data_IF_216457765161
#
_entry.id   IF_216457765161
#
_cell.length_a   1.000
_cell.length_b   1.000
_cell.length_c   1.000
_cell.angle_alpha   90.00
_cell.angle_beta   90.00
_cell.angle_gamma   90.00
#
_symmetry.space_group_name_H-M   'P 1'
#
loop_
_entity.id
_entity.type
_entity.pdbx_description
1 polymer ?
#
# COMPACT_ATOMS: atom_id res chain seq x y z
N UNK A 1 5.54 -5.73 7.19
CA UNK A 1 4.73 -4.93 6.92
C UNK A 1 3.95 -4.56 6.31
N UNK A 2 2.80 -3.50 6.52
CA UNK A 2 1.59 -2.93 5.50
C UNK A 2 1.90 -2.15 4.73
N UNK A 3 0.64 -1.22 4.57
CA UNK A 3 0.37 0.16 3.81
C UNK A 3 0.73 1.11 4.59
N UNK A 4 1.39 1.89 3.60
CA UNK A 4 1.77 3.17 3.79
C UNK A 4 1.49 4.04 4.46
N UNK A 5 2.29 4.64 5.39
CA UNK A 5 1.29 6.11 5.96
C UNK A 5 1.26 7.33 4.90
N UNK A 6 0.88 8.52 5.37
CA UNK A 6 1.09 9.52 4.91
C UNK A 6 2.97 10.17 4.39
N UNK A 7 3.19 9.80 5.55
CA UNK A 7 5.12 10.39 5.83
C UNK A 7 5.34 9.46 4.62
N UNK A 8 5.37 8.24 4.52
CA UNK A 8 6.35 7.19 4.00
C UNK A 8 5.54 7.00 2.54
N UNK A 9 4.17 7.71 2.04
CA UNK A 9 3.99 7.63 1.00
C UNK A 9 4.12 8.87 0.36
N UNK A 10 4.32 10.00 0.49
CA UNK A 10 5.34 11.60 -0.05
C UNK A 10 5.98 10.96 -0.01
N UNK A 11 7.28 10.68 0.82
CA UNK A 11 8.81 10.49 0.83
C UNK A 11 9.15 9.56 -0.46
N UNK A 12 8.25 8.28 -0.84
CA UNK A 12 8.07 7.80 -1.63
C UNK A 12 7.92 8.51 -3.11
N UNK A 13 7.08 8.86 -3.03
CA UNK A 13 6.59 10.03 -4.51
C UNK A 13 7.69 10.81 -4.69
N UNK A 14 8.09 11.33 -3.85
CA UNK A 14 8.75 12.60 -3.76
C UNK A 14 10.01 12.76 -3.91
N UNK A 15 10.62 11.69 -3.35
CA UNK A 15 12.23 11.08 -2.98
C UNK A 15 12.32 9.90 -3.42
N UNK A 16 11.13 9.26 -4.01
CA UNK A 16 12.03 7.83 -4.12
C UNK A 16 12.65 7.14 -3.09
N UNK A 17 12.50 7.03 -1.72
CA UNK A 17 12.84 6.50 -0.58
C UNK A 17 11.58 6.27 0.34
N UNK A 18 12.21 5.50 1.30
CA UNK A 18 11.88 4.58 2.50
C UNK A 18 11.97 5.96 3.57
N UNK A 19 11.39 5.81 4.97
CA UNK A 19 11.69 6.68 5.75
C UNK A 19 13.48 6.16 6.23
N UNK A 20 13.72 4.99 5.94
CA UNK A 20 15.09 4.69 6.35
C UNK A 20 16.10 5.24 5.05
N UNK A 21 15.89 5.83 4.14
CA UNK A 21 16.53 6.36 3.01
C UNK A 21 16.70 5.07 1.85
N UNK A 22 16.12 4.13 2.60
CA UNK A 22 16.41 3.01 1.15
C UNK A 22 15.64 3.18 -0.19
N UNK A 23 16.12 2.99 -1.39
CA UNK A 23 15.69 3.06 -2.14
C UNK A 23 13.98 2.44 -2.95
N UNK A 24 12.98 3.48 -2.83
CA UNK A 24 11.90 2.67 -3.37
C UNK A 24 10.92 4.09 -4.21
N UNK A 25 10.39 3.42 -5.65
CA UNK A 25 9.80 4.48 -6.47
C UNK A 25 8.65 4.04 -6.40
N UNK A 26 8.23 3.10 -6.22
CA UNK A 26 6.36 2.86 -6.07
C UNK A 26 5.89 2.65 -4.45
N UNK A 27 4.26 3.76 -4.65
CA UNK A 27 4.05 3.73 -3.41
C UNK A 27 2.39 2.41 -2.82
N UNK A 28 2.91 1.55 -2.13
CA UNK A 28 1.85 0.88 -1.66
C UNK A 28 0.70 1.53 -0.75
N UNK A 29 -0.20 1.38 -0.89
CA UNK A 29 -1.26 1.70 -0.44
C UNK A 29 -2.43 0.86 -0.66
N UNK A 30 -3.25 1.33 0.85
CA UNK A 30 -4.74 0.61 0.31
C UNK A 30 -5.76 2.03 0.31
N UNK A 31 -6.14 1.52 -1.00
CA UNK A 31 -8.25 2.61 -1.18
C UNK A 31 -9.36 1.87 0.15
N UNK A 32 -9.91 2.97 0.13
CA UNK A 32 -11.07 3.26 1.12
C UNK A 32 -11.97 3.48 0.19
N UNK A 33 -13.48 3.30 0.05
CA UNK A 33 -14.79 3.98 -0.34
C UNK A 33 -14.87 5.65 0.60
N UNK A 34 -14.78 5.05 1.47
CA UNK A 34 -14.91 6.28 2.89
C UNK A 34 -14.16 6.09 3.69
N UNK A 35 -14.28 7.10 4.94
CA UNK A 35 -13.75 6.86 6.25
C UNK A 35 -14.45 7.12 7.18
N UNK A 36 -15.80 6.12 6.82
CA UNK A 36 -17.22 5.64 7.84
C UNK A 36 -16.62 4.33 8.37
N UNK A 37 -16.56 4.80 9.86
CA UNK A 37 -16.38 3.59 10.91
C UNK A 37 -15.04 3.37 10.84
N UNK A 38 -13.75 4.26 9.96
CA UNK A 38 -12.51 4.07 10.18
C UNK A 38 -11.53 5.02 11.06
N UNK A 39 -10.96 4.29 11.81
CA UNK A 39 -10.33 5.06 13.02
C UNK A 39 -8.89 5.05 13.22
N UNK A 40 -8.15 5.93 13.49
CA UNK A 40 -7.28 5.64 13.57
C UNK A 40 -6.79 4.65 15.15
N UNK A 41 -6.07 3.91 15.14
CA UNK A 41 -5.92 2.94 16.57
C UNK A 41 -7.05 1.81 16.23
N UNK A 42 -7.59 1.60 15.33
CA UNK A 42 -8.66 0.70 15.13
C UNK A 42 -7.93 -0.30 14.48
N UNK A 43 -7.95 -1.83 14.90
CA UNK A 43 -7.73 -3.04 13.88
C UNK A 43 -8.47 -3.22 13.35
N UNK A 44 -8.45 -3.93 12.13
CA UNK A 44 -10.01 -3.64 10.95
C UNK A 44 -9.28 -4.89 9.59
N UNK A 45 -10.56 -5.81 9.78
CA UNK A 45 -10.25 -7.35 8.87
C UNK A 45 -10.22 -7.04 7.67
N UNK A 46 -9.25 -7.26 6.87
CA UNK A 46 -9.25 -7.42 5.41
C UNK A 46 -9.55 -9.02 4.75
N UNK A 47 -10.69 -8.43 3.62
CA UNK A 47 -11.52 -9.35 2.94
C UNK A 47 -10.69 -9.49 1.62
N UNK A 48 -10.79 -10.46 0.96
CA UNK A 48 -10.35 -10.89 -0.50
C UNK A 48 -11.16 -11.62 -1.35
N UNK A 49 -12.55 -11.32 -1.97
CA UNK A 49 -13.35 -12.66 -2.62
C UNK A 49 -14.05 -13.20 -1.77
N UNK A 50 -14.49 -12.33 -0.53
CA UNK A 50 -15.42 -12.41 0.70
C UNK A 50 -14.49 -13.81 1.48
N UNK A 51 -13.20 -13.82 1.19
CA UNK A 51 -12.57 -14.54 1.89
C UNK A 51 -11.85 -13.56 3.14
N UNK A 52 -11.71 -13.56 4.34
CA UNK A 52 -11.25 -13.20 5.64
C UNK A 52 -8.98 -13.73 5.27
N UNK A 53 -8.80 -12.65 4.75
CA UNK A 53 -7.34 -12.49 4.72
C UNK A 53 -5.83 -12.08 6.27
N UNK A 54 -7.01 -11.79 6.87
CA UNK A 54 -5.76 -11.09 8.01
C UNK A 54 -6.64 -9.61 8.25
N UNK A 55 -5.58 -8.88 8.81
CA UNK A 55 -6.29 -7.70 9.38
C UNK A 55 -5.04 -6.61 9.17
N UNK A 56 -5.57 -4.86 9.66
CA UNK A 56 -5.06 -3.75 9.76
C UNK A 56 -4.96 -2.98 10.57
N UNK A 57 -3.60 -3.19 11.41
CA UNK A 57 -3.95 -1.83 12.17
C UNK A 57 -3.83 -0.40 11.89
N UNK A 58 -4.61 0.12 11.68
CA UNK A 58 -4.62 1.74 10.81
C UNK A 58 -3.99 2.54 11.77
N UNK A 59 -3.17 3.32 10.96
CA UNK A 59 -1.92 4.23 11.91
C UNK A 59 -2.19 5.33 11.50
N UNK A 60 -2.34 5.44 9.74
CA UNK A 60 -2.84 7.09 9.66
C UNK A 60 -4.28 6.93 8.39
N UNK A 61 -4.89 8.17 7.73
CA UNK A 61 -6.03 8.20 6.92
C UNK A 61 -5.60 9.00 6.29
N UNK A 62 -5.65 9.43 4.68
CA UNK A 62 -4.98 10.12 4.02
C UNK A 62 -5.84 10.13 2.50
N UNK A 63 -5.72 11.73 2.00
CA UNK A 63 -6.52 11.39 0.29
C UNK A 63 -4.77 11.83 -0.38
N UNK A 64 -5.02 10.88 -1.35
CA UNK A 64 -4.24 11.19 -2.77
C UNK A 64 -4.59 12.41 -3.19
N UNK A 65 -3.63 13.24 -4.01
CA UNK A 65 -3.83 14.43 -4.68
C UNK A 65 -3.77 14.25 -6.30
N UNK A 66 -5.02 15.01 -7.01
CA UNK A 66 -4.27 14.90 -8.54
C UNK A 66 -2.94 14.65 -9.20
N UNK A 67 -2.28 15.92 -8.27
CA UNK A 67 -0.58 16.26 -8.30
C UNK A 67 0.06 15.19 -8.08
N UNK A 68 0.08 14.36 -7.23
CA UNK A 68 0.32 13.19 -6.83
C UNK A 68 0.51 12.39 -7.54
N UNK A 69 -0.22 12.07 -9.09
CA UNK A 69 -0.24 10.85 -9.46
C UNK A 69 0.80 11.60 -10.66
N UNK A 70 1.01 12.56 -11.17
CA UNK A 70 2.69 12.84 -11.75
C UNK A 70 3.79 13.30 -11.54
N UNK A 71 4.24 12.66 -10.08
CA UNK A 71 5.28 11.94 -9.22
C UNK A 71 5.27 10.83 -9.52
N UNK A 72 3.92 10.01 -8.66
CA UNK A 72 3.84 8.57 -8.96
C UNK A 72 4.32 7.96 -10.63
N UNK A 73 4.03 8.50 -11.60
CA UNK A 73 4.00 7.97 -13.23
C UNK A 73 5.06 9.20 -13.80
N UNK A 74 5.42 10.20 -13.52
CA UNK A 74 6.74 10.60 -13.84
C UNK A 74 6.15 11.64 -15.18
N UNK A 75 4.46 11.64 -15.46
CA UNK A 75 4.14 12.13 -16.40
C UNK A 75 3.12 13.00 -16.35
N UNK A 76 3.04 13.66 -17.16
CA UNK A 76 1.59 14.98 -17.52
C UNK A 76 0.60 14.13 -18.23
N UNK A 77 1.01 13.14 -19.43
CA UNK A 77 0.12 12.41 -20.05
C UNK A 77 -1.14 11.75 -19.39
N UNK A 78 -2.20 12.42 -19.35
CA UNK A 78 -3.51 11.44 -18.95
C UNK A 78 -3.51 10.36 -19.41
N UNK A 79 -3.41 10.19 -20.57
CA UNK A 79 -4.10 8.95 -21.36
C UNK A 79 -3.07 7.84 -20.76
N UNK A 80 -1.86 7.72 -20.10
CA UNK A 80 -1.30 7.03 -19.25
C UNK A 80 -2.04 5.67 -18.45
N UNK A 81 -2.02 4.69 -19.40
CA UNK A 81 -2.51 3.48 -18.58
C UNK A 81 -2.81 3.44 -17.03
N UNK A 82 -1.60 3.59 -16.27
CA UNK A 82 -1.14 3.53 -14.91
C UNK A 82 -1.98 5.11 -14.59
N UNK A 83 -2.17 5.98 -15.04
CA UNK A 83 -2.97 7.33 -14.66
C UNK A 83 -4.04 7.38 -14.75
N UNK A 84 -4.84 6.55 -15.47
CA UNK A 84 -6.08 6.22 -15.76
C UNK A 84 -6.84 5.78 -14.89
N UNK A 85 -6.42 4.37 -14.46
CA UNK A 85 -6.20 2.99 -13.85
C UNK A 85 -6.60 4.12 -12.26
N UNK A 86 -5.38 4.70 -11.95
CA UNK A 86 -5.42 5.11 -10.32
C UNK A 86 -6.46 6.61 -10.44
N UNK A 87 -6.76 7.43 -11.49
CA UNK A 87 -7.72 8.08 -11.33
C UNK A 87 -8.66 7.84 -11.09
N UNK A 88 -9.34 6.15 -11.57
CA UNK A 88 -10.44 5.49 -11.62
C UNK A 88 -10.82 5.14 -9.74
N UNK A 89 -9.83 4.97 -8.75
CA UNK A 89 -9.98 4.47 -7.48
C UNK A 89 -9.96 5.85 -7.09
N UNK A 90 -10.25 5.25 -6.05
CA UNK A 90 -11.07 6.23 -4.62
C UNK A 90 -9.91 7.33 -4.55
N UNK A 91 -9.51 8.03 -3.90
CA UNK A 91 -9.08 9.00 -3.29
C UNK A 91 -8.59 9.11 -1.88
N UNK A 92 -9.18 7.95 -1.47
CA UNK A 92 -8.92 7.83 0.12
C UNK A 92 -8.12 6.93 0.13
N UNK A 93 -7.57 6.94 1.17
CA UNK A 93 -6.52 6.10 1.92
C UNK A 93 -6.27 5.43 2.98
N UNK A 94 -5.48 4.36 3.47
CA UNK A 94 -5.55 4.06 4.84
C UNK A 94 -3.56 3.21 4.76
N UNK A 95 -3.08 3.64 5.88
CA UNK A 95 -1.80 3.14 5.91
C UNK A 95 -1.89 3.04 7.44
N UNK A 96 -1.14 1.55 7.41
CA UNK A 96 -1.04 0.55 8.63
C UNK A 96 -0.62 -0.96 8.60
N UNK A 97 0.19 -1.51 9.28
CA UNK A 97 0.62 -2.66 9.95
C UNK A 97 -0.33 -3.66 9.79
N UNK A 98 -0.04 -4.56 8.59
CA UNK A 98 -0.90 -5.96 8.69
C UNK A 98 -0.40 -7.04 9.24
N UNK A 99 -1.25 -8.19 9.23
CA UNK A 99 -1.11 -9.40 9.99
C UNK A 99 -1.94 -9.90 9.03
N UNK A 100 -1.39 -11.27 7.99
CA UNK A 100 -1.98 -11.76 6.88
C UNK A 100 -1.94 -13.27 7.49
N UNK A 101 -3.16 -13.91 7.46
CA UNK A 101 -2.92 -15.46 7.71
C UNK A 101 -2.12 -16.41 6.69
N UNK A 102 -1.18 -17.52 7.01
CA UNK A 102 -0.27 -18.18 6.95
C UNK A 102 -0.82 -18.94 5.59
N UNK A 103 -2.21 -19.19 5.51
CA UNK A 103 -2.58 -20.07 4.18
C UNK A 103 -2.49 -19.21 2.95
N UNK A 104 -2.42 -17.45 3.14
CA UNK A 104 -2.71 -16.75 1.63
C UNK A 104 -0.92 -16.86 1.49
N UNK A 105 -0.27 -16.75 2.17
CA UNK A 105 1.43 -17.57 1.77
C UNK A 105 1.58 -18.38 0.95
N UNK A 106 1.00 -19.30 1.38
CA UNK A 106 1.19 -20.82 0.87
C UNK A 106 0.51 -21.35 -0.63
N UNK A 107 -0.83 -20.15 -1.30
CA UNK A 107 -1.58 -19.97 -2.43
C UNK A 107 -1.00 -18.58 -3.59
N UNK A 108 0.58 -18.08 -2.91
CA UNK A 108 0.78 -17.33 -3.58
C UNK A 108 1.69 -17.77 -4.74
N UNK A 109 1.61 -17.10 -5.74
CA UNK A 109 2.51 -17.35 -6.93
C UNK A 109 4.40 -17.85 -6.50
N UNK A 110 4.40 -17.34 -5.79
CA UNK A 110 5.52 -17.43 -5.55
C UNK A 110 6.27 -17.94 -3.80
N UNK A 111 5.47 -19.15 -3.99
CA UNK A 111 5.84 -19.67 -2.35
C UNK A 111 6.92 -20.33 -2.54
N UNK A 112 8.06 -21.08 -3.58
CA UNK A 112 8.79 -21.72 -3.56
C UNK A 112 10.27 -20.74 -3.79
N UNK A 113 9.95 -19.88 -4.01
CA UNK A 113 10.60 -18.18 -3.68
C UNK A 113 11.24 -17.47 -2.98
N UNK A 114 9.80 -17.31 -2.18
CA UNK A 114 9.85 -16.49 -1.14
C UNK A 114 10.45 -16.65 0.31
N UNK A 115 10.87 -18.11 0.33
CA UNK A 115 11.73 -18.28 1.60
C UNK A 115 13.54 -17.70 1.61
N UNK A 116 14.18 -17.84 0.22
CA UNK A 116 15.18 -17.60 -0.29
C UNK A 116 15.39 -16.04 -0.15
N UNK A 117 14.05 -15.24 -0.84
CA UNK A 117 14.50 -13.64 -0.78
C UNK A 117 14.23 -13.02 0.53
N UNK A 118 13.48 -13.53 1.77
CA UNK A 118 13.23 -12.67 2.74
C UNK A 118 13.50 -13.82 4.02
N UNK A 119 14.03 -13.94 3.62
CA UNK A 119 15.12 -15.24 4.82
C UNK A 119 16.73 -14.82 5.33
N UNK A 120 16.86 -13.41 4.39
CA UNK A 120 17.61 -13.27 4.09
C UNK A 120 18.30 -12.20 5.64
N UNK A 121 19.09 -13.04 6.60
CA UNK A 121 19.26 -11.90 8.17
C UNK A 121 19.59 -10.88 7.48
N UNK A 122 18.90 -9.52 7.74
CA UNK A 122 19.33 -8.30 7.95
C UNK A 122 20.18 -8.53 9.88
N UNK A 123 21.23 -8.47 9.47
CA UNK A 123 22.69 -8.07 10.65
C UNK A 123 22.35 -6.71 10.62
#
# INVERSE_FOLDING_TARGET
>A
EGFMNYEEYKKVIYEMQLLNGEIWTLPITLEVDDFKDIYVGQKQDLYYQDKFIGNIQIEDKFCVQDRDLYEIFQTKDEKHPGFIKEKKRSSLRVGGKIELKEEFYKDSLYKNILKDVFDTDIK
#
